data_IF_758084266871
#
_entry.id   IF_758084266871
#
_cell.length_a   1.000
_cell.length_b   1.000
_cell.length_c   1.000
_cell.angle_alpha   90.00
_cell.angle_beta   90.00
_cell.angle_gamma   90.00
#
_symmetry.space_group_name_H-M   'P 1'
#
loop_
_entity.id
_entity.type
_entity.pdbx_description
1 polymer ?
#
# COMPACT_ATOMS: atom_id res chain seq x y z
N UNK A 1 -14.64 29.15 5.18
CA UNK A 1 -14.45 28.11 5.69
C UNK A 1 -13.23 27.84 6.13
N UNK A 2 -13.10 27.79 7.64
CA UNK A 2 -11.82 27.85 8.10
C UNK A 2 -10.89 26.63 8.43
N UNK A 3 -10.01 26.91 7.70
CA UNK A 3 -9.05 25.62 7.06
C UNK A 3 -7.90 25.98 8.27
N UNK A 4 -8.00 24.92 9.30
CA UNK A 4 -7.06 24.53 10.42
C UNK A 4 -5.56 24.80 10.08
N UNK A 5 -4.89 24.95 8.92
CA UNK A 5 -3.78 24.15 8.08
C UNK A 5 -3.72 25.37 7.94
N UNK A 6 -4.23 26.50 6.95
CA UNK A 6 -4.04 27.40 6.63
C UNK A 6 -4.12 27.79 5.45
N UNK A 7 -4.15 26.63 4.77
CA UNK A 7 -4.46 26.55 2.87
C UNK A 7 -5.66 26.72 2.03
N UNK A 8 -5.91 28.16 2.54
CA UNK A 8 -6.73 29.20 1.93
C UNK A 8 -6.47 29.55 0.40
N UNK A 9 -5.42 29.45 -0.38
CA UNK A 9 -4.93 30.17 -1.12
C UNK A 9 -5.69 29.15 -2.66
N UNK A 10 -6.49 30.00 -3.15
CA UNK A 10 -7.06 29.59 -4.40
C UNK A 10 -5.75 29.03 -5.53
N UNK A 11 -4.98 28.91 -5.29
CA UNK A 11 -3.82 28.91 -6.67
C UNK A 11 -2.89 28.02 -6.18
N UNK A 12 -2.70 27.49 -4.87
CA UNK A 12 -1.48 26.70 -4.76
C UNK A 12 -2.63 24.94 -4.19
N UNK A 13 -1.98 24.25 -4.47
CA UNK A 13 -1.75 23.02 -4.08
C UNK A 13 -1.22 22.37 -2.93
N UNK A 14 -2.08 22.52 -1.95
CA UNK A 14 -1.94 21.59 -1.00
C UNK A 14 -1.98 19.90 -0.26
N UNK A 15 -1.19 19.39 -0.61
CA UNK A 15 -1.49 18.31 0.11
C UNK A 15 -0.58 17.39 1.13
N UNK A 16 -1.71 16.39 1.79
CA UNK A 16 -1.18 15.74 3.18
C UNK A 16 -0.25 14.60 2.24
N UNK A 17 0.59 13.93 2.72
CA UNK A 17 1.03 13.01 2.37
C UNK A 17 1.63 12.42 3.46
N UNK A 18 1.39 10.86 3.74
CA UNK A 18 1.82 10.19 4.64
C UNK A 18 3.46 9.78 4.46
N UNK A 19 4.14 9.78 5.25
CA UNK A 19 5.35 9.45 5.44
C UNK A 19 6.26 8.13 4.24
N UNK A 20 6.70 7.96 3.42
CA UNK A 20 6.71 6.75 2.23
C UNK A 20 7.78 5.65 3.89
N UNK A 21 6.94 4.61 3.53
CA UNK A 21 7.63 3.35 4.38
C UNK A 21 9.38 3.47 3.65
N UNK A 22 9.63 3.23 4.86
CA UNK A 22 11.27 2.77 4.69
C UNK A 22 11.66 1.48 4.98
N UNK A 23 10.97 0.39 5.54
CA UNK A 23 11.28 -0.80 5.55
C UNK A 23 9.70 -1.49 5.65
N UNK A 24 9.99 -2.65 5.06
CA UNK A 24 8.53 -3.61 4.69
C UNK A 24 8.35 -3.36 3.64
N UNK A 25 9.34 -2.62 2.54
CA UNK A 25 9.01 -2.82 1.38
C UNK A 25 9.02 -4.11 0.19
N UNK A 26 9.28 -5.48 1.01
CA UNK A 26 8.40 -6.12 0.34
C UNK A 26 7.28 -6.63 -0.31
N UNK A 27 6.51 -5.63 0.92
CA UNK A 27 4.77 -5.87 1.01
C UNK A 27 4.15 -4.52 -0.03
N UNK A 28 5.36 -3.90 -0.32
CA UNK A 28 4.36 -3.25 -1.60
C UNK A 28 3.98 -3.60 -2.85
N UNK A 29 2.48 -3.17 -3.26
CA UNK A 29 1.77 -3.25 -4.64
C UNK A 29 2.26 -2.01 -5.17
N UNK A 30 2.93 -0.79 -5.00
CA UNK A 30 3.01 0.21 -5.62
C UNK A 30 4.41 1.50 -4.86
N UNK A 31 4.99 1.69 -5.45
CA UNK A 31 6.15 2.34 -5.07
C UNK A 31 6.21 3.79 -5.27
N UNK A 32 6.52 4.71 -4.29
CA UNK A 32 6.00 6.16 -3.71
C UNK A 32 4.41 6.16 -3.41
N UNK A 33 4.24 7.18 -2.45
CA UNK A 33 2.97 7.66 -1.79
C UNK A 33 1.89 7.73 -2.90
N UNK A 34 2.31 8.32 -4.42
CA UNK A 34 1.06 8.53 -5.74
C UNK A 34 1.38 7.42 -6.37
N UNK A 35 2.48 6.39 -6.62
CA UNK A 35 2.35 5.03 -7.46
C UNK A 35 3.42 5.84 -8.30
N UNK A 36 3.76 6.95 -8.34
CA UNK A 36 4.57 7.66 -9.96
C UNK A 36 5.66 6.29 -10.36
N UNK A 37 6.65 5.90 -9.40
CA UNK A 37 7.43 5.03 -9.78
C UNK A 37 6.96 3.43 -10.45
N UNK A 38 5.50 3.50 -10.07
CA UNK A 38 5.23 2.09 -10.47
C UNK A 38 4.28 2.39 -12.18
N UNK A 39 4.33 3.40 -12.30
CA UNK A 39 3.67 3.86 -13.97
C UNK A 39 4.63 4.26 -14.88
N UNK A 40 4.08 4.21 -16.42
CA UNK A 40 4.20 4.35 -17.41
C UNK A 40 4.88 6.06 -17.57
N UNK A 41 4.23 6.70 -16.69
CA UNK A 41 4.46 8.22 -16.98
C UNK A 41 5.93 8.39 -16.45
N UNK A 42 6.67 7.67 -15.32
CA UNK A 42 7.88 8.03 -15.03
C UNK A 42 9.18 7.14 -16.16
N UNK A 43 8.46 5.88 -16.71
CA UNK A 43 9.24 5.21 -17.59
C UNK A 43 9.68 3.56 -16.86
N UNK A 44 8.19 3.67 -15.59
CA UNK A 44 8.13 2.01 -14.98
C UNK A 44 6.84 1.81 -15.32
N UNK A 45 6.49 0.96 -14.65
CA UNK A 45 5.42 -0.10 -14.87
C UNK A 45 4.51 -0.64 -13.72
N UNK A 46 3.02 -0.63 -13.76
CA UNK A 46 2.43 -0.89 -12.75
C UNK A 46 2.75 -1.92 -12.32
N UNK A 47 3.25 -2.30 -10.65
CA UNK A 47 3.41 -3.61 -10.37
C UNK A 47 2.50 -4.71 -10.39
N UNK A 48 2.37 -5.38 -11.15
CA UNK A 48 1.27 -6.94 -11.69
C UNK A 48 2.13 -7.93 -11.03
N UNK A 49 0.82 -8.90 -10.81
CA UNK A 49 1.70 -10.19 -10.50
C UNK A 49 1.73 -10.72 -11.98
N UNK A 50 3.72 -11.72 -11.42
CA UNK A 50 3.97 -12.25 -12.49
C UNK A 50 4.19 -13.55 -11.80
N UNK A 51 4.12 -14.94 -12.37
CA UNK A 51 4.42 -16.09 -11.69
C UNK A 51 5.81 -16.29 -11.31
N UNK A 52 6.08 -17.01 -10.12
CA UNK A 52 7.31 -17.30 -9.75
C UNK A 52 8.33 -18.00 -10.77
N UNK A 53 9.32 -17.78 -10.14
CA UNK A 53 9.76 -17.09 -9.14
C UNK A 53 10.01 -15.39 -9.45
N UNK A 54 9.94 -15.05 -10.45
CA UNK A 54 9.26 -13.73 -10.52
C UNK A 54 8.54 -12.91 -9.79
N UNK A 55 7.41 -13.06 -9.10
CA UNK A 55 6.57 -12.55 -8.55
C UNK A 55 6.38 -10.88 -8.18
N UNK A 56 7.71 -10.87 -7.93
CA UNK A 56 8.45 -9.53 -7.52
C UNK A 56 8.85 -8.44 -8.80
N UNK A 57 9.20 -9.34 -9.98
CA UNK A 57 10.05 -8.33 -10.41
C UNK A 57 10.01 -7.08 -10.89
N UNK A 58 8.85 -6.58 -10.79
CA UNK A 58 8.32 -5.59 -10.93
C UNK A 58 8.52 -3.84 -9.74
N UNK A 59 8.10 -5.01 -8.91
CA UNK A 59 8.86 -4.12 -7.62
C UNK A 59 10.33 -4.45 -7.25
N UNK A 60 10.75 -5.10 -7.84
CA UNK A 60 11.92 -4.72 -7.87
C UNK A 60 12.79 -3.83 -8.74
N UNK A 61 12.06 -3.98 -9.99
CA UNK A 61 12.28 -2.62 -10.96
C UNK A 61 12.40 -1.44 -10.36
N UNK A 62 11.22 -1.72 -9.45
CA UNK A 62 10.66 0.07 -9.37
C UNK A 62 11.62 0.60 -8.49
N UNK A 63 12.28 0.16 -7.73
CA UNK A 63 12.46 0.35 -6.82
C UNK A 63 14.24 0.49 -6.89
N UNK A 64 15.00 -0.33 -7.69
CA UNK A 64 15.82 0.07 -8.87
C UNK A 64 16.14 1.34 -9.05
N UNK A 65 14.54 1.97 -10.19
CA UNK A 65 14.44 3.03 -10.73
C UNK A 65 14.43 4.46 -9.41
N UNK A 66 13.61 4.12 -8.59
CA UNK A 66 13.77 5.18 -7.24
C UNK A 66 15.18 5.48 -6.75
N UNK A 67 16.02 4.35 -6.73
CA UNK A 67 16.95 4.53 -6.41
C UNK A 67 18.34 5.78 -7.02
N UNK A 68 17.58 5.15 -8.14
CA UNK A 68 18.21 6.46 -9.64
C UNK A 68 17.54 7.54 -8.95
N UNK A 69 16.51 8.26 -9.12
CA UNK A 69 15.99 9.15 -9.20
C UNK A 69 16.20 9.71 -8.01
N UNK A 70 15.85 9.12 -6.67
CA UNK A 70 16.84 9.23 -5.38
C UNK A 70 18.02 10.20 -5.31
N UNK A 71 19.02 9.29 -6.22
CA UNK A 71 20.40 9.89 -6.12
C UNK A 71 20.77 10.63 -7.08
N UNK A 72 20.19 10.72 -8.09
CA UNK A 72 20.53 12.02 -9.23
C UNK A 72 19.78 13.49 -9.09
N UNK A 73 18.62 13.11 -8.30
CA UNK A 73 17.57 14.09 -8.14
C UNK A 73 17.95 14.70 -6.31
N UNK A 74 17.89 14.16 -5.38
CA UNK A 74 17.95 14.40 -4.13
C UNK A 74 19.51 14.74 -3.87
N UNK A 75 20.06 13.95 -3.75
CA UNK A 75 21.79 14.07 -3.76
C UNK A 75 22.84 14.73 -4.86
N UNK A 76 22.09 15.05 -5.95
CA UNK A 76 22.63 15.67 -6.61
C UNK A 76 23.67 15.16 -7.81
N UNK A 77 23.61 13.59 -7.65
CA UNK A 77 24.48 12.64 -8.24
C UNK A 77 24.56 12.82 -9.68
N UNK A 78 25.80 12.83 -10.04
CA UNK A 78 26.47 13.17 -11.50
C UNK A 78 25.66 12.21 -12.69
N UNK A 79 24.69 11.27 -11.68
CA UNK A 79 24.09 10.52 -13.23
C UNK A 79 24.65 8.92 -13.27
N UNK A 80 26.36 9.03 -12.86
CA UNK A 80 26.84 8.26 -13.18
C UNK A 80 26.93 6.88 -12.46
N UNK A 81 26.25 6.85 -11.17
CA UNK A 81 25.54 6.20 -9.80
C UNK A 81 24.49 6.30 -9.46
N UNK A 82 23.73 5.53 -9.43
CA UNK A 82 24.19 4.22 -8.53
C UNK A 82 24.08 2.74 -9.95
N UNK A 83 24.96 2.24 -10.53
CA UNK A 83 25.53 1.30 -11.13
C UNK A 83 24.40 -0.13 -11.09
N UNK A 84 24.17 -0.48 -12.11
CA UNK A 84 23.27 -1.79 -11.92
C UNK A 84 23.64 -2.86 -11.10
N UNK A 85 24.70 -2.95 -10.62
CA UNK A 85 25.12 -3.53 -8.97
C UNK A 85 24.74 -2.87 -7.56
N UNK A 86 24.72 -2.15 -7.63
CA UNK A 86 25.13 -1.03 -6.76
C UNK A 86 23.39 -0.53 -6.16
N UNK A 87 22.43 -1.05 -7.73
CA UNK A 87 21.45 -0.55 -7.52
C UNK A 87 20.75 -2.17 -6.93
N UNK A 88 20.89 -3.03 -7.12
CA UNK A 88 21.05 -4.54 -6.73
C UNK A 88 21.11 -4.50 -5.13
N UNK A 89 22.50 -4.16 -4.86
CA UNK A 89 22.54 -4.23 -3.45
C UNK A 89 21.74 -3.19 -2.26
N UNK A 90 21.00 -1.85 -3.11
CA UNK A 90 20.20 -1.34 -2.41
C UNK A 90 19.19 -1.95 -2.25
N UNK A 91 18.50 -2.53 -3.62
CA UNK A 91 17.22 -3.26 -3.29
C UNK A 91 17.31 -4.53 -2.50
N UNK A 92 18.23 -5.11 -2.47
CA UNK A 92 18.58 -6.13 -1.73
C UNK A 92 18.71 -5.14 -0.02
N UNK A 93 18.78 -4.45 0.64
CA UNK A 93 19.33 -4.46 1.73
C UNK A 93 17.88 -3.49 1.97
N UNK A 94 17.11 -3.17 1.08
CA UNK A 94 15.68 -2.35 1.50
C UNK A 94 14.45 -3.62 1.28
N UNK A 95 14.44 -4.95 0.99
CA UNK A 95 13.70 -5.99 0.91
C UNK A 95 13.77 -6.85 1.75
N UNK A 96 15.43 -6.56 2.55
CA UNK A 96 15.74 -7.23 4.08
C UNK A 96 14.81 -6.31 5.33
N UNK A 97 14.82 -5.30 5.39
CA UNK A 97 14.76 -4.52 6.69
C UNK A 97 12.75 -4.78 6.82
N UNK A 98 12.74 -5.43 7.87
CA UNK A 98 11.58 -5.59 8.78
C UNK A 98 11.28 -5.01 9.79
N UNK A 99 10.21 -3.94 10.06
CA UNK A 99 9.62 -3.19 11.22
C UNK A 99 8.85 -3.58 11.66
N UNK A 100 8.05 -3.91 12.92
CA UNK A 100 7.40 -3.85 13.55
C UNK A 100 7.33 -3.60 15.56
N UNK A 101 6.14 -3.56 16.20
CA UNK A 101 6.37 -2.80 17.43
C UNK A 101 6.53 -3.68 18.16
N UNK A 102 7.80 -4.35 19.26
CA UNK A 102 7.63 -5.51 19.78
C UNK A 102 7.67 -5.65 21.04
N UNK A 103 6.79 -3.96 21.76
CA UNK A 103 6.75 -4.06 23.01
C UNK A 103 5.42 -3.23 23.05
N UNK A 104 5.08 -2.84 23.75
CA UNK A 104 3.68 -2.22 24.50
C UNK A 104 3.94 -1.64 26.02
N UNK A 105 3.30 -0.69 26.03
CA UNK A 105 3.76 -0.35 27.14
C UNK A 105 2.82 -0.83 28.33
N UNK A 106 1.84 -1.29 27.78
CA UNK A 106 0.69 -1.82 28.97
C UNK A 106 0.72 -3.76 28.76
N UNK A 107 0.73 -4.10 27.28
CA UNK A 107 0.84 -5.30 26.96
C UNK A 107 2.11 -6.29 27.05
N UNK A 108 3.48 -5.81 27.17
CA UNK A 108 4.11 -5.92 27.10
C UNK A 108 5.13 -6.07 26.02
N UNK A 109 5.76 -7.69 26.06
CA UNK A 109 6.07 -8.02 24.14
C UNK A 109 5.40 -8.33 23.70
N UNK A 110 5.42 -8.27 22.27
CA UNK A 110 4.30 -8.66 21.73
C UNK A 110 4.42 -10.28 20.72
N UNK A 111 5.10 -10.80 21.30
CA UNK A 111 5.73 -12.02 21.35
C UNK A 111 5.34 -12.91 22.25
N UNK A 112 4.94 -12.24 23.28
CA UNK A 112 4.47 -13.03 24.71
C UNK A 112 3.11 -14.13 24.47
N UNK A 113 3.25 -14.57 25.59
CA UNK A 113 1.90 -15.68 25.49
C UNK A 113 1.36 -16.07 24.19
N UNK A 114 2.02 -16.59 23.49
CA UNK A 114 1.58 -17.31 22.16
C UNK A 114 1.14 -16.46 21.37
N UNK A 115 1.61 -14.95 21.43
CA UNK A 115 1.58 -14.00 19.95
C UNK A 115 2.81 -13.92 19.35
N UNK A 116 2.73 -13.56 17.65
CA UNK A 116 3.19 -13.21 16.65
C UNK A 116 3.44 -11.85 16.61
N UNK A 117 3.71 -11.58 17.25
CA UNK A 117 3.74 -9.85 17.03
C UNK A 117 5.21 -9.55 16.79
N UNK A 118 5.95 -8.28 16.53
CA UNK A 118 7.43 -8.14 16.62
C UNK A 118 7.22 -8.22 14.78
N UNK A 119 8.65 -7.84 14.63
CA UNK A 119 9.18 -7.98 13.01
C UNK A 119 9.91 -9.33 12.55
N UNK A 120 10.42 -10.15 13.76
CA UNK A 120 11.05 -11.94 13.18
C UNK A 120 9.57 -12.81 12.44
N UNK A 121 8.19 -12.40 12.91
CA UNK A 121 7.41 -13.02 12.24
C UNK A 121 7.22 -12.50 10.54
N UNK A 122 7.27 -11.41 10.44
CA UNK A 122 7.23 -10.56 9.07
C UNK A 122 8.79 -11.60 8.15
N UNK A 123 9.67 -11.82 8.60
CA UNK A 123 10.53 -12.18 7.60
C UNK A 123 10.09 -13.04 6.94
N UNK A 124 9.23 -13.88 7.37
CA UNK A 124 8.63 -15.13 6.54
C UNK A 124 7.52 -15.31 6.58
N UNK A 125 6.83 -14.05 6.37
CA UNK A 125 5.23 -13.50 5.99
C UNK A 125 5.25 -13.78 4.14
N UNK A 126 4.09 -14.55 4.18
CA UNK A 126 4.40 -14.73 2.60
C UNK A 126 3.55 -13.56 2.02
N UNK A 127 4.23 -13.34 0.46
CA UNK A 127 3.39 -11.73 -0.72
C UNK A 127 3.45 -12.49 -2.07
N UNK A 128 2.62 -11.78 -2.54
CA UNK A 128 2.62 -11.92 -4.07
C UNK A 128 1.23 -10.59 -4.12
N UNK A 129 1.34 -10.20 -5.06
CA UNK A 129 0.14 -9.20 -5.30
C UNK A 129 -0.38 -9.85 -5.37
N UNK A 130 -1.89 -9.08 -5.18
CA UNK A 130 -2.99 -9.67 -5.05
C UNK A 130 -3.56 -11.08 -3.68
N UNK A 131 -2.43 -10.94 -2.61
CA UNK A 131 -2.96 -11.94 -1.57
C UNK A 131 -3.71 -11.06 -0.62
N UNK A 132 -4.41 -12.21 -0.18
CA UNK A 132 -5.89 -11.91 0.63
C UNK A 132 -6.92 -10.62 0.07
N UNK A 133 -6.80 -10.40 -1.07
CA UNK A 133 -7.57 -9.30 -1.49
C UNK A 133 -9.21 -8.86 -1.83
N UNK A 134 -9.41 -8.42 -1.09
CA UNK A 134 -11.02 -8.28 -1.12
C UNK A 134 -11.90 -8.28 -2.23
N UNK A 135 -10.59 -6.90 -3.13
CA UNK A 135 -11.37 -6.71 -4.62
C UNK A 135 -11.14 -7.55 -5.35
N UNK A 136 -10.24 -9.26 -5.42
CA UNK A 136 -10.45 -10.46 -6.28
C UNK A 136 -11.63 -11.10 -5.49
N UNK A 137 -11.47 -10.94 -4.09
CA UNK A 137 -12.76 -12.08 -4.24
C UNK A 137 -14.24 -11.37 -4.06
N UNK A 138 -14.47 -10.07 -4.55
CA UNK A 138 -16.03 -9.40 -4.74
C UNK A 138 -16.04 -9.49 -6.51
N UNK A 139 -14.43 -9.58 -7.19
CA UNK A 139 -14.47 -9.26 -8.25
C UNK A 139 -13.20 -9.59 -9.10
N UNK A 140 -13.17 -10.87 -9.12
CA UNK A 140 -11.82 -11.72 -9.54
C UNK A 140 -11.56 -11.69 -11.18
N UNK A 141 -12.81 -11.02 -11.96
CA UNK A 141 -12.15 -10.73 -13.36
C UNK A 141 -10.93 -9.59 -13.62
N UNK A 142 -11.02 -8.78 -12.58
CA UNK A 142 -10.43 -7.46 -12.11
C UNK A 142 -8.96 -7.18 -11.93
N UNK A 143 -8.71 -8.66 -10.55
CA UNK A 143 -7.37 -8.95 -10.18
C UNK A 143 -6.98 -10.19 -10.21
N UNK A 144 -5.87 -10.72 -10.55
CA UNK A 144 -5.95 -11.96 -10.46
C UNK A 144 -4.20 -12.28 -10.10
N UNK A 145 -3.97 -13.47 -9.64
CA UNK A 145 -4.40 -14.34 -9.37
C UNK A 145 -5.48 -14.65 -7.87
N UNK A 146 -5.42 -13.72 -6.92
CA UNK A 146 -5.85 -13.72 -5.46
C UNK A 146 -5.49 -14.67 -4.73
N UNK A 147 -6.09 -14.96 -3.93
CA UNK A 147 -5.54 -15.79 -2.93
C UNK A 147 -5.07 -15.73 -1.45
N UNK A 148 -4.50 -16.84 -0.69
CA UNK A 148 -4.26 -16.29 0.46
C UNK A 148 -2.73 -17.17 0.66
N UNK A 149 -2.78 -18.15 0.46
CA UNK A 149 -1.60 -18.84 0.49
C UNK A 149 -0.80 -19.13 -0.43
N UNK A 150 -1.34 -19.78 -1.62
CA UNK A 150 -0.88 -19.47 -3.27
C UNK A 150 -1.67 -18.87 -3.91
N UNK A 151 -0.82 -18.29 -4.88
CA UNK A 151 -1.57 -17.58 -5.81
C UNK A 151 -2.59 -17.96 -6.60
N UNK A 152 -4.01 -17.77 -6.79
CA UNK A 152 -4.80 -18.16 -7.65
C UNK A 152 -5.60 -20.09 -6.15
N UNK A 153 -5.31 -19.58 -5.45
CA UNK A 153 -6.16 -20.58 -4.52
C UNK A 153 -7.65 -20.29 -4.62
N UNK A 154 -7.96 -19.01 -4.97
CA UNK A 154 -9.29 -18.64 -4.61
C UNK A 154 -9.89 -18.60 -3.03
N UNK A 155 -9.06 -18.85 -2.09
CA UNK A 155 -8.57 -18.06 -0.68
C UNK A 155 -8.60 -17.26 -0.04
N UNK A 156 -9.93 -16.10 0.37
CA UNK A 156 -10.07 -15.46 0.49
C UNK A 156 -10.61 -15.01 2.44
N UNK A 157 -9.90 -14.50 3.06
CA UNK A 157 -10.30 -14.82 4.54
C UNK A 157 -10.23 -12.87 4.91
N UNK A 158 -11.57 -12.55 6.45
CA UNK A 158 -11.48 -11.24 6.41
C UNK A 158 -10.59 -11.37 7.79
N UNK A 159 -10.06 -12.36 8.61
CA UNK A 159 -9.14 -12.36 9.02
C UNK A 159 -8.09 -11.83 8.55
N UNK A 160 -7.66 -10.33 8.11
CA UNK A 160 -6.10 -9.97 8.00
C UNK A 160 -5.19 -10.07 8.73
N UNK A 161 -5.23 -10.00 9.98
CA UNK A 161 -4.67 -10.02 11.07
C UNK A 161 -4.63 -11.12 12.21
N UNK A 162 -4.02 -12.08 12.41
CA UNK A 162 -4.10 -12.86 13.57
C UNK A 162 -2.70 -13.14 14.58
N UNK A 163 -1.94 -12.73 15.05
CA UNK A 163 -1.31 -12.20 15.31
C UNK A 163 -0.87 -12.63 17.04
N UNK A 164 -2.20 -11.70 16.87
CA UNK A 164 -2.69 -11.65 18.74
C UNK A 164 -3.82 -12.76 19.11
N UNK A 165 -4.07 -13.62 17.91
CA UNK A 165 -5.64 -14.85 18.25
C UNK A 165 -4.97 -15.53 19.48
N UNK A 166 -3.82 -15.50 20.14
CA UNK A 166 -3.53 -16.31 21.15
C UNK A 166 -4.12 -15.66 22.59
N UNK A 167 -4.10 -14.14 22.46
CA UNK A 167 -4.32 -13.55 23.75
C UNK A 167 -6.36 -13.58 23.58
N UNK A 168 -6.83 -13.84 22.56
CA UNK A 168 -8.23 -13.59 22.84
C UNK A 168 -8.96 -14.48 24.17
N UNK A 169 -8.14 -15.23 24.33
CA UNK A 169 -9.07 -16.04 25.86
C UNK A 169 -8.80 -15.31 26.99
N UNK A 170 -7.72 -14.26 27.18
CA UNK A 170 -7.04 -14.03 28.33
C UNK A 170 -8.32 -13.39 29.11
N UNK A 171 -8.19 -13.01 30.30
CA UNK A 171 -8.99 -12.17 31.40
C UNK A 171 -9.34 -10.52 30.77
N UNK A 172 -10.58 -9.92 30.37
CA UNK A 172 -11.03 -9.14 29.83
C UNK A 172 -9.97 -7.81 30.30
N UNK A 173 -9.59 -7.86 31.51
CA UNK A 173 -8.57 -6.56 32.17
C UNK A 173 -7.62 -6.93 32.37
N UNK A 174 -6.71 -7.98 31.19
CA UNK A 174 -5.58 -7.84 30.55
C UNK A 174 -5.40 -6.31 29.25
N UNK A 175 -4.25 -6.06 29.14
CA UNK A 175 -4.13 -5.10 27.73
C UNK A 175 -3.85 -5.99 27.19
N UNK A 176 -3.47 -6.99 26.91
CA UNK A 176 -3.53 -8.36 25.69
C UNK A 176 -4.58 -8.39 25.30
N UNK A 177 -5.55 -8.53 26.08
CA UNK A 177 -7.04 -9.16 25.59
C UNK A 177 -7.58 -8.07 25.00
N UNK A 178 -7.09 -6.76 25.54
CA UNK A 178 -7.75 -5.50 24.20
C UNK A 178 -7.24 -5.42 22.81
N UNK A 179 -5.79 -5.63 22.94
CA UNK A 179 -5.33 -5.75 21.91
C UNK A 179 -5.55 -6.64 20.84
N UNK A 180 -6.42 -8.23 20.99
CA UNK A 180 -6.80 -9.06 20.55
C UNK A 180 -8.48 -8.29 20.80
N UNK A 181 -9.22 -7.81 20.91
CA UNK A 181 -10.10 -7.42 20.84
C UNK A 181 -9.95 -5.89 19.66
N UNK A 182 -8.77 -5.43 19.40
CA UNK A 182 -8.53 -4.40 18.23
C UNK A 182 -8.06 -5.13 17.60
N UNK A 183 -7.46 -6.15 17.21
CA UNK A 183 -7.82 -7.32 15.95
C UNK A 183 -8.91 -7.82 15.69
N UNK A 184 -9.65 -8.04 16.28
CA UNK A 184 -11.21 -8.46 15.89
C UNK A 184 -12.35 -7.67 15.42
N UNK A 185 -11.91 -6.47 15.98
CA UNK A 185 -12.33 -5.16 15.10
C UNK A 185 -12.19 -4.94 13.69
N UNK A 186 -10.57 -4.50 13.56
CA UNK A 186 -9.62 -4.64 12.32
C UNK A 186 -10.09 -5.64 11.17
N UNK A 187 -10.42 -7.08 11.19
CA UNK A 187 -10.87 -7.74 10.54
C UNK A 187 -12.34 -7.91 10.23
N UNK A 188 -13.21 -7.73 11.42
CA UNK A 188 -14.26 -7.68 10.94
C UNK A 188 -15.61 -6.84 11.18
N UNK A 189 -14.99 -5.62 11.59
CA UNK A 189 -16.25 -4.55 12.10
C UNK A 189 -16.84 -3.97 10.42
N UNK A 190 -18.11 -3.67 10.31
CA UNK A 190 -18.80 -3.18 9.08
C UNK A 190 -18.36 -1.92 8.93
N UNK A 191 -17.64 -1.34 7.67
CA UNK A 191 -17.67 0.05 7.13
C UNK A 191 -18.65 0.24 5.93
N UNK A 192 -19.33 1.61 5.68
CA UNK A 192 -20.07 1.63 4.54
C UNK A 192 -19.02 2.71 3.76
N UNK A 193 -18.24 1.74 2.66
CA UNK A 193 -17.36 2.57 2.07
C UNK A 193 -17.98 3.09 1.03
N UNK A 194 -18.23 4.79 1.07
CA UNK A 194 -18.93 5.47 -0.05
C UNK A 194 -18.19 6.92 -0.17
N UNK A 195 -17.87 7.49 -1.39
CA UNK A 195 -17.04 7.99 -1.88
C UNK A 195 -15.95 7.97 -2.00
N UNK A 196 -15.51 7.03 -1.87
CA UNK A 196 -13.92 6.42 -2.25
C UNK A 196 -13.36 6.74 -3.40
N UNK A 197 -12.41 7.38 -4.06
CA UNK A 197 -12.08 7.44 -5.09
C UNK A 197 -11.62 6.01 -5.94
N UNK A 198 -11.77 5.46 -6.76
CA UNK A 198 -10.75 4.09 -7.28
C UNK A 198 -11.76 2.86 -6.68
N UNK A 199 -13.07 2.99 -6.02
CA UNK A 199 -14.11 2.00 -5.33
C UNK A 199 -15.06 2.21 -5.94
N UNK A 200 -15.71 3.46 -5.49
CA UNK A 200 -17.08 4.10 -5.55
C UNK A 200 -17.18 4.66 -6.84
N UNK A 201 -16.03 5.19 -7.76
CA UNK A 201 -16.19 5.12 -8.83
C UNK A 201 -16.63 4.52 -10.45
N UNK A 202 -16.88 4.94 -11.49
CA UNK A 202 -17.33 4.42 -12.80
C UNK A 202 -15.87 3.71 -13.02
N UNK A 203 -16.04 2.37 -13.60
CA UNK A 203 -15.06 1.45 -14.28
C UNK A 203 -14.15 2.59 -15.15
N UNK A 204 -14.88 3.21 -15.77
CA UNK A 204 -13.82 3.92 -16.69
C UNK A 204 -13.38 5.44 -16.28
N UNK A 205 -13.63 5.95 -14.75
CA UNK A 205 -13.18 6.61 -13.90
C UNK A 205 -12.04 5.94 -12.87
N UNK A 206 -12.24 4.41 -13.18
CA UNK A 206 -10.83 3.65 -12.22
C UNK A 206 -11.76 3.00 -11.02
N UNK A 207 -12.87 3.13 -10.98
CA UNK A 207 -13.43 2.18 -10.12
C UNK A 207 -13.95 0.56 -10.31
N UNK A 208 -14.25 0.33 -9.68
CA UNK A 208 -15.01 -1.62 -9.10
C UNK A 208 -15.76 -1.88 -10.55
N UNK A 209 -16.77 -1.01 -10.94
CA UNK A 209 -18.01 -1.53 -11.92
C UNK A 209 -17.91 -0.45 -12.69
N UNK A 210 -19.03 -0.72 -13.61
CA UNK A 210 -19.50 0.04 -14.37
C UNK A 210 -21.03 0.31 -13.83
N UNK A 211 -20.83 1.75 -14.23
CA UNK A 211 -22.07 2.57 -13.93
C UNK A 211 -21.48 2.85 -12.29
N UNK A 212 -20.41 2.67 -11.29
CA UNK A 212 -20.21 2.97 -10.11
C UNK A 212 -20.51 1.92 -9.04
N UNK A 213 -20.39 2.09 -8.10
CA UNK A 213 -20.96 1.43 -6.84
C UNK A 213 -21.24 3.05 -5.78
N UNK A 214 -22.53 3.03 -5.53
CA UNK A 214 -22.71 4.04 -4.75
C UNK A 214 -22.02 4.27 -3.03
N UNK A 215 -22.15 2.41 -2.76
CA UNK A 215 -21.45 2.54 -0.80
C UNK A 215 -21.48 0.83 -0.92
N UNK A 216 -20.17 0.55 -0.63
CA UNK A 216 -19.79 -0.77 -0.40
C UNK A 216 -19.78 -1.18 1.08
N UNK A 217 -20.49 -2.35 1.62
CA UNK A 217 -20.29 -2.46 3.00
C UNK A 217 -18.38 -3.40 3.06
N UNK A 218 -17.38 -3.08 3.61
CA UNK A 218 -16.44 -3.56 3.60
C UNK A 218 -15.66 -3.42 5.23
N UNK A 219 -14.67 -4.07 5.70
CA UNK A 219 -13.99 -3.76 6.81
C UNK A 219 -12.71 -2.60 6.37
N UNK A 220 -12.05 -3.04 7.72
CA UNK A 220 -10.37 -2.29 7.41
C UNK A 220 -9.70 -3.32 6.48
N UNK A 221 -9.99 -4.62 6.51
CA UNK A 221 -9.14 -5.40 5.26
C UNK A 221 -9.52 -5.10 3.76
N UNK A 222 -10.68 -4.27 3.76
CA UNK A 222 -11.23 -3.60 1.88
C UNK A 222 -9.92 -3.21 2.07
N UNK A 223 -9.30 -2.47 2.46
CA UNK A 223 -8.03 -1.07 1.89
C UNK A 223 -6.72 -2.04 2.70
N UNK A 224 -6.75 -2.40 3.30
CA UNK A 224 -5.82 -3.04 4.51
C UNK A 224 -5.24 -4.59 4.50
N UNK A 225 -5.19 -5.23 2.98
CA UNK A 225 -5.23 -7.11 2.99
C UNK A 225 -4.13 -7.73 3.05
N UNK A 226 -2.83 -6.91 3.23
CA UNK A 226 -1.53 -7.67 3.34
C UNK A 226 -2.23 -8.33 4.67
N UNK A 227 -1.61 -9.70 4.59
CA UNK A 227 -1.53 -10.42 5.90
C UNK A 227 -0.88 -9.88 6.73
N UNK A 228 -1.25 -9.23 7.87
CA UNK A 228 -0.20 -9.26 9.21
C UNK A 228 0.89 -7.52 8.89
N UNK A 229 0.37 -7.32 8.17
CA UNK A 229 1.50 -6.15 7.34
C UNK A 229 0.37 -4.69 7.30
N UNK A 230 -0.77 -4.91 6.56
CA UNK A 230 -1.75 -3.60 6.54
C UNK A 230 -1.12 -3.31 5.49
N UNK A 231 -0.44 -3.46 4.48
CA UNK A 231 -0.73 -2.55 2.76
C UNK A 231 -2.03 -2.79 2.19
N UNK A 232 -1.84 -2.62 1.13
CA UNK A 232 -3.16 -2.81 0.30
C UNK A 232 -2.20 -3.90 -0.78
N UNK A 233 -2.79 -5.22 -1.17
CA UNK A 233 -1.77 -5.89 -1.75
C UNK A 233 -2.32 -5.48 -3.76
N UNK A 234 -3.05 -5.38 -3.28
CA UNK A 234 -3.20 -4.50 -5.18
C UNK A 234 -2.60 -3.46 -5.61
N UNK A 235 -2.33 -3.11 -7.14
CA UNK A 235 -1.51 -2.06 -7.18
C UNK A 235 -3.17 -1.05 -7.83
N UNK A 236 -3.63 -0.53 -6.39
CA UNK A 236 -4.95 0.29 -7.14
C UNK A 236 -4.58 1.44 -6.42
N UNK A 237 -5.42 2.79 -7.52
CA UNK A 237 -5.35 3.83 -6.58
C UNK A 237 -6.60 4.37 -5.75
N UNK A 238 -6.66 4.08 -4.66
CA UNK A 238 -6.95 4.62 -3.52
C UNK A 238 -7.48 6.37 -2.80
N UNK A 239 -8.84 6.45 -3.15
CA UNK A 239 -8.36 8.11 -2.46
C UNK A 239 -7.73 9.10 -3.25
N UNK A 240 -5.96 8.82 -1.91
CA UNK A 240 -5.18 9.69 -2.25
C UNK A 240 -4.20 9.60 -3.48
N UNK A 241 -4.58 8.47 -3.82
CA UNK A 241 -3.83 8.28 -5.34
C UNK A 241 -4.53 8.42 -6.73
N UNK A 242 -5.65 8.45 -6.84
CA UNK A 242 -6.59 8.45 -7.82
C UNK A 242 -6.66 10.67 -8.04
N UNK A 243 -6.12 10.92 -8.67
CA UNK A 243 -6.78 11.99 -9.80
C UNK A 243 -7.94 11.68 -9.39
N UNK A 244 -9.24 12.35 -8.86
CA UNK A 244 -10.40 12.80 -9.86
C UNK A 244 -9.84 13.24 -11.00
N UNK A 245 -10.27 12.87 -12.18
CA UNK A 245 -10.16 13.36 -13.34
C UNK A 245 -11.56 14.36 -13.44
N UNK A 246 -11.36 15.56 -12.78
CA UNK A 246 -12.70 16.38 -12.32
C UNK A 246 -12.71 16.84 -13.72
N UNK A 247 -13.46 16.99 -14.80
CA UNK A 247 -13.37 17.98 -16.35
C UNK A 247 -13.32 19.30 -15.68
N UNK A 248 -12.29 19.69 -15.48
CA UNK A 248 -12.06 21.25 -15.05
C UNK A 248 -10.80 21.36 -16.25
N UNK A 249 -10.71 22.47 -16.84
CA UNK A 249 -9.55 22.85 -18.24
C UNK A 249 -8.20 22.91 -17.03
N UNK A 250 -8.69 23.29 -16.18
CA UNK A 250 -7.03 23.59 -14.98
C UNK A 250 -6.21 22.41 -14.97
N UNK A 251 -7.03 20.92 -14.65
CA UNK A 251 -6.06 20.07 -14.31
C UNK A 251 -4.79 19.60 -15.28
N UNK A 252 -5.39 19.69 -16.71
CA UNK A 252 -4.38 19.24 -17.59
C UNK A 252 -3.65 19.80 -17.90
N UNK A 253 -2.92 21.55 -17.10
CA UNK A 253 -2.24 21.92 -17.61
C UNK A 253 -1.50 21.63 -16.13
N UNK A 254 -1.68 21.06 -14.98
CA UNK A 254 -0.73 21.03 -13.76
C UNK A 254 0.08 19.58 -13.83
N UNK A 255 -0.38 18.88 -14.97
CA UNK A 255 0.30 17.70 -15.12
C UNK A 255 1.61 18.05 -16.36
N UNK A 256 1.00 18.79 -17.57
CA UNK A 256 1.82 19.55 -18.52
C UNK A 256 2.73 20.38 -17.70
N UNK A 257 2.96 21.25 -16.83
CA UNK A 257 3.86 22.07 -16.18
C UNK A 257 5.01 21.32 -15.42
N UNK A 258 4.86 20.50 -15.20
CA UNK A 258 6.05 19.70 -14.25
C UNK A 258 7.07 19.06 -15.15
N UNK A 259 6.25 18.75 -16.75
CA UNK A 259 7.79 18.39 -17.99
C UNK A 259 8.43 19.74 -17.85
N UNK A 260 7.97 21.17 -17.66
CA UNK A 260 8.84 22.06 -18.25
C UNK A 260 9.83 22.53 -17.11
N UNK A 261 9.98 22.49 -16.29
CA UNK A 261 10.98 22.86 -14.93
C UNK A 261 11.80 22.05 -14.82
N UNK A 262 11.88 20.98 -15.11
CA UNK A 262 13.55 20.08 -15.41
C UNK A 262 14.28 20.57 -16.59
N UNK A 263 13.63 21.45 -17.17
CA UNK A 263 14.94 21.54 -18.29
C UNK A 263 15.59 22.81 -17.52
N UNK A 264 16.78 22.41 -16.99
CA UNK A 264 17.66 23.47 -16.92
C UNK A 264 18.16 24.71 -18.07
N UNK A 265 18.20 26.02 -17.10
CA UNK A 265 19.20 26.83 -18.43
C UNK A 265 20.31 26.31 -18.51
#
# INVERSE_FOLDING_TARGET
MNNPYGCNEANVISQYRRPLPATNLRFMSTVMFDGRESSPLTGTQQITYVQPPHNLDNLIFDLKHQSVDAMTGHAQGDGSRPTPTEQQQIVNFEMALSTAEIIDNLAGRLEAHGAAGGPVPLTTQPFFVSINSSVHFLLPQFEQPGGLVTPGDGQFTPAIFNPFGAWASLPGSSPRAAVARGQAIFNSKPINIAGVAGINDDASAGGLVSGGISSLTGTCGTCHDTPNVGNHSYATCLASRCARQIPSPVGQRALARRRRTSAKP
#
